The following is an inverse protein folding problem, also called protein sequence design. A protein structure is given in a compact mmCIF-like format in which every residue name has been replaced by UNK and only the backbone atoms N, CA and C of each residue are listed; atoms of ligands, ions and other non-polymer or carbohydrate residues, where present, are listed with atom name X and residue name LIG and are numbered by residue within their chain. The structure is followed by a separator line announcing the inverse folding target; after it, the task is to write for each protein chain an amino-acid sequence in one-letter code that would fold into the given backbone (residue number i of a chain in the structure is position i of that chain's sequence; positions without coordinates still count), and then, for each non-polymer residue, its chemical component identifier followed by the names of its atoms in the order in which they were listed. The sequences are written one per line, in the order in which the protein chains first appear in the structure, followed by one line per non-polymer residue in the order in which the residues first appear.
data_IF_082663750492
#
_entry.id   IF_082663750492
#
_cell.length_a   1.000
_cell.length_b   1.000
_cell.length_c   1.000
_cell.angle_alpha   90.00
_cell.angle_beta   90.00
_cell.angle_gamma   90.00
#
_symmetry.space_group_name_H-M   'P 1'
#
loop_
_entity.id
_entity.type
_entity.pdbx_description
1 polymer ?
#
# COMPACT_ATOMS: atom_id res chain seq x y z
N UNK A 1 -27.76 27.49 -17.93
CA UNK A 1 -26.79 26.31 -17.22
C UNK A 1 -25.95 27.30 -16.50
N UNK A 2 -26.05 27.50 -15.03
CA UNK A 2 -24.52 28.28 -14.87
C UNK A 2 -23.67 27.41 -14.75
N UNK A 3 -22.20 28.27 -15.56
CA UNK A 3 -20.83 27.58 -15.59
C UNK A 3 -20.61 27.29 -14.66
N UNK A 4 -20.00 25.89 -13.95
CA UNK A 4 -19.46 25.21 -12.98
C UNK A 4 -18.24 26.38 -13.08
N UNK A 5 -17.11 26.37 -12.52
CA UNK A 5 -15.72 27.09 -12.04
C UNK A 5 -15.13 25.73 -12.60
N UNK A 6 -14.02 25.37 -13.24
CA UNK A 6 -13.02 24.16 -13.58
C UNK A 6 -12.75 24.12 -12.29
N UNK A 7 -12.24 24.63 -11.05
CA UNK A 7 -12.15 24.31 -9.83
C UNK A 7 -12.81 24.39 -8.98
N UNK A 8 -14.33 24.35 -8.96
CA UNK A 8 -15.02 24.16 -8.42
C UNK A 8 -15.51 22.25 -8.86
N UNK A 9 -15.35 21.92 -10.13
CA UNK A 9 -15.27 20.17 -11.03
C UNK A 9 -14.03 19.71 -10.30
N UNK A 10 -12.99 19.94 -9.99
CA UNK A 10 -11.88 19.57 -9.62
C UNK A 10 -11.98 19.24 -7.68
N UNK A 11 -12.76 20.39 -7.26
CA UNK A 11 -13.48 20.13 -5.49
C UNK A 11 -14.04 19.38 -5.57
N UNK A 12 -15.21 19.01 -6.90
CA UNK A 12 -16.21 17.88 -6.36
C UNK A 12 -15.87 16.58 -7.14
N UNK A 13 -14.54 16.33 -8.07
CA UNK A 13 -13.79 14.73 -8.62
C UNK A 13 -13.17 14.65 -7.27
N UNK A 14 -12.11 15.28 -6.30
CA UNK A 14 -11.33 15.19 -5.33
C UNK A 14 -12.07 14.26 -4.64
N UNK A 15 -13.62 14.81 -4.02
CA UNK A 15 -14.08 14.87 -3.10
C UNK A 15 -14.98 13.06 -3.45
N UNK A 16 -15.11 12.42 -4.81
CA UNK A 16 -15.58 11.59 -5.23
C UNK A 16 -14.68 10.74 -4.96
N UNK A 17 -13.40 10.97 -5.38
CA UNK A 17 -12.47 10.01 -5.79
C UNK A 17 -11.98 9.52 -4.16
N UNK A 18 -12.16 10.09 -3.28
CA UNK A 18 -11.68 10.01 -1.92
C UNK A 18 -13.27 9.06 -1.20
N UNK A 19 -14.20 9.33 -1.85
CA UNK A 19 -14.98 8.89 -1.44
C UNK A 19 -15.61 7.26 -2.18
N UNK A 20 -14.96 6.71 -3.41
CA UNK A 20 -14.44 5.48 -3.74
C UNK A 20 -13.78 4.80 -2.80
N UNK A 21 -12.56 5.96 -2.59
CA UNK A 21 -11.45 4.81 -1.74
C UNK A 21 -11.50 4.60 -0.35
N UNK A 22 -12.34 5.28 0.39
CA UNK A 22 -13.04 5.00 1.60
C UNK A 22 -13.58 3.78 1.19
N UNK A 23 -14.58 3.92 0.57
CA UNK A 23 -15.87 2.73 -0.32
C UNK A 23 -15.02 1.51 -0.50
N UNK A 24 -14.44 1.33 -1.01
CA UNK A 24 -12.95 0.40 -1.57
C UNK A 24 -12.39 -0.41 -0.32
N UNK A 25 -11.92 0.66 0.52
CA UNK A 25 -11.33 0.26 2.04
C UNK A 25 -12.05 -0.63 2.34
N UNK A 26 -13.57 -0.46 2.83
CA UNK A 26 -14.10 -0.56 3.78
C UNK A 26 -14.69 -1.68 3.17
N UNK A 27 -15.25 -1.66 2.39
CA UNK A 27 -16.20 -2.94 1.99
C UNK A 27 -15.90 -4.09 0.74
N UNK A 28 -14.35 -3.64 0.44
CA UNK A 28 -13.90 -4.36 -0.50
C UNK A 28 -12.27 -4.78 0.62
N UNK A 29 -11.39 -4.13 0.77
CA UNK A 29 -10.21 -4.58 1.23
C UNK A 29 -10.64 -5.29 2.45
N UNK A 30 -11.38 -4.67 3.59
CA UNK A 30 -11.18 -5.28 5.03
C UNK A 30 -11.88 -6.54 5.25
N UNK A 31 -12.74 -7.04 4.06
CA UNK A 31 -13.82 -7.83 4.32
C UNK A 31 -12.15 -9.22 3.48
N UNK A 32 -11.91 -8.57 2.50
CA UNK A 32 -10.82 -9.82 2.20
C UNK A 32 -9.43 -10.16 2.89
N UNK A 33 -9.27 -9.13 3.80
CA UNK A 33 -8.31 -9.28 4.78
C UNK A 33 -8.76 -9.86 5.95
N UNK A 34 -9.97 -9.68 6.06
CA UNK A 34 -10.65 -10.89 7.15
C UNK A 34 -10.88 -12.25 6.78
N UNK A 35 -11.22 -12.31 5.52
CA UNK A 35 -11.32 -13.78 4.75
C UNK A 35 -10.00 -14.76 5.02
N UNK A 36 -8.99 -13.35 4.53
CA UNK A 36 -7.61 -14.23 4.40
C UNK A 36 -7.09 -14.60 6.10
N UNK A 37 -7.54 -13.82 6.94
CA UNK A 37 -6.86 -14.21 8.06
C UNK A 37 -8.27 -15.60 9.11
N UNK A 38 -9.03 -15.66 8.63
CA UNK A 38 -9.93 -17.07 8.82
C UNK A 38 -9.19 -18.20 7.82
N UNK A 39 -8.44 -18.15 6.82
CA UNK A 39 -8.21 -19.06 6.33
C UNK A 39 -8.90 -19.81 5.17
N UNK A 40 -10.26 -18.76 4.61
CA UNK A 40 -11.49 -19.28 3.81
C UNK A 40 -10.71 -19.48 2.72
N UNK A 41 -11.57 -20.60 2.06
CA UNK A 41 -11.11 -20.62 0.49
C UNK A 41 -10.46 -20.20 -0.51
N UNK A 42 -9.24 -20.41 -0.71
CA UNK A 42 -8.06 -19.69 -1.44
C UNK A 42 -8.38 -19.40 -2.90
N UNK A 43 -9.57 -20.01 -3.51
CA UNK A 43 -9.82 -19.54 -4.86
C UNK A 43 -11.08 -18.32 -4.76
N UNK A 44 -11.70 -17.95 -3.42
CA UNK A 44 -12.52 -17.27 -3.32
C UNK A 44 -11.13 -15.66 -2.97
N UNK A 45 -10.60 -15.81 -2.09
CA UNK A 45 -9.40 -14.89 -2.01
C UNK A 45 -8.98 -14.63 -3.39
N UNK A 46 -8.87 -15.34 -4.39
CA UNK A 46 -7.78 -14.82 -5.17
C UNK A 46 -8.97 -13.92 -6.15
N UNK A 47 -9.59 -14.39 -6.31
CA UNK A 47 -10.77 -13.54 -7.19
C UNK A 47 -11.41 -12.10 -6.63
N UNK A 48 -11.21 -12.57 -5.21
CA UNK A 48 -11.51 -11.16 -4.65
C UNK A 48 -10.52 -10.05 -4.52
N UNK A 49 -8.93 -10.30 -4.53
CA UNK A 49 -7.95 -9.75 -5.09
C UNK A 49 -8.20 -9.09 -6.17
N UNK A 50 -8.07 -10.11 -7.63
CA UNK A 50 -8.48 -9.45 -8.86
C UNK A 50 -9.31 -8.48 -8.84
N UNK A 51 -10.71 -8.64 -8.48
CA UNK A 51 -11.41 -7.71 -8.53
C UNK A 51 -11.08 -6.15 -7.73
N UNK A 52 -9.94 -6.51 -6.25
CA UNK A 52 -9.48 -4.85 -5.66
C UNK A 52 -8.76 -4.97 -6.68
N UNK A 53 -8.21 -5.29 -7.36
CA UNK A 53 -6.64 -5.19 -8.25
C UNK A 53 -7.80 -3.85 -9.44
N UNK A 54 -9.04 -4.21 -9.78
CA UNK A 54 -9.68 -3.46 -10.97
C UNK A 54 -9.89 -2.22 -10.52
N UNK A 55 -10.73 -2.02 -9.12
CA UNK A 55 -10.98 -1.03 -8.52
C UNK A 55 -9.67 0.00 -8.23
N UNK A 56 -8.54 -0.86 -7.83
CA UNK A 56 -7.04 0.06 -7.20
C UNK A 56 -6.80 0.89 -8.15
N UNK A 57 -6.24 0.28 -9.46
CA UNK A 57 -6.06 -0.16 -10.95
C UNK A 57 -6.88 1.22 -11.24
N UNK A 58 -8.09 1.19 -11.18
CA UNK A 58 -9.08 2.26 -11.56
C UNK A 58 -9.16 3.81 -11.28
N UNK A 59 -8.80 3.52 -9.88
CA UNK A 59 -9.02 4.68 -8.88
C UNK A 59 -8.08 5.39 -8.94
N UNK A 60 -6.38 4.90 -8.79
CA UNK A 60 -5.26 5.56 -8.82
C UNK A 60 -5.10 5.86 -10.19
N UNK A 61 -5.50 5.48 -11.34
CA UNK A 61 -5.90 6.11 -12.97
C UNK A 61 -6.74 7.46 -12.92
N UNK A 62 -7.73 7.14 -12.55
CA UNK A 62 -8.57 8.80 -12.32
C UNK A 62 -8.05 9.59 -11.37
N UNK A 63 -7.70 9.46 -9.69
CA UNK A 63 -6.70 9.91 -8.90
C UNK A 63 -5.15 10.83 -9.68
N UNK A 64 -4.56 10.02 -10.72
CA UNK A 64 -3.29 10.83 -11.33
C UNK A 64 -3.81 11.46 -12.20
N UNK A 65 -4.61 11.19 -13.08
CA UNK A 65 -5.13 12.54 -14.40
C UNK A 65 -5.77 13.42 -13.56
N UNK A 66 -6.43 13.39 -12.55
CA UNK A 66 -6.93 14.40 -12.01
C UNK A 66 -5.82 15.46 -11.08
N UNK A 67 -4.55 14.99 -10.65
CA UNK A 67 -3.19 15.42 -10.29
C UNK A 67 -2.72 15.99 -11.65
N UNK A 68 -2.47 15.72 -12.62
CA UNK A 68 -1.55 16.10 -13.73
C UNK A 68 -2.81 17.04 -14.44
N UNK A 69 -4.12 16.95 -14.26
CA UNK A 69 -4.95 17.98 -14.36
C UNK A 69 -4.74 19.73 -13.68
N UNK A 70 -5.12 19.21 -12.56
CA UNK A 70 -4.85 20.55 -11.51
C UNK A 70 -3.33 21.03 -12.08
N UNK A 71 -2.16 20.30 -11.98
CA UNK A 71 -0.77 21.08 -12.08
C UNK A 71 -1.03 21.75 -13.85
N UNK A 72 -1.77 21.04 -14.42
CA UNK A 72 -1.44 21.77 -15.93
C UNK A 72 -2.29 22.65 -15.73
N UNK A 73 -3.59 23.06 -15.28
CA UNK A 73 -4.44 23.99 -14.97
C UNK A 73 -3.59 25.40 -13.98
N UNK A 74 -3.03 24.76 -13.34
CA UNK A 74 -1.92 25.54 -12.55
C UNK A 74 -0.60 26.61 -13.79
N UNK A 75 -0.12 25.62 -14.41
CA UNK A 75 0.80 26.05 -15.21
C UNK A 75 0.53 26.70 -16.21
N UNK A 76 -0.68 26.45 -16.87
CA UNK A 76 -1.63 27.19 -18.13
C UNK A 76 -1.73 28.74 -17.46
N UNK A 77 -2.58 28.66 -16.33
CA UNK A 77 -2.81 29.80 -15.28
C UNK A 77 -1.63 30.71 -15.12
N UNK A 78 -0.71 30.23 -14.48
CA UNK A 78 0.95 30.67 -14.46
C UNK A 78 1.20 31.83 -15.82
N UNK A 79 1.14 31.25 -17.03
CA UNK A 79 1.48 31.77 -18.11
C UNK A 79 0.11 32.97 -18.50
N UNK A 80 -0.68 33.45 -17.42
CA UNK A 80 -1.28 34.31 -18.41
C UNK A 80 -1.27 35.68 -17.26
N UNK A 81 -1.09 36.79 -17.40
CA UNK A 81 -1.57 38.00 -16.70
C UNK A 81 -2.71 38.29 -16.67
N UNK A 82 -2.95 37.39 -15.71
CA UNK A 82 -4.22 37.13 -14.99
C UNK A 82 -4.18 37.26 -13.11
N UNK A 83 -4.83 38.64 -12.96
CA UNK A 83 -4.92 39.19 -12.01
C UNK A 83 -6.09 38.25 -11.07
N UNK A 84 -5.26 37.69 -9.63
CA UNK A 84 -6.18 36.35 -9.20
C UNK A 84 -6.37 37.35 -7.46
N UNK A 85 -7.55 37.03 -7.37
CA UNK A 85 -7.96 37.38 -5.86
C UNK A 85 -7.49 36.27 -4.95
N UNK A 86 -6.67 36.56 -3.59
CA UNK A 86 -6.31 35.66 -2.91
C UNK A 86 -7.04 34.13 -2.64
N UNK A 87 -7.71 34.28 -2.55
CA UNK A 87 -9.01 33.09 -2.33
C UNK A 87 -8.69 32.02 -3.36
N UNK A 88 -8.22 32.41 -4.99
CA UNK A 88 -8.36 31.47 -5.94
C UNK A 88 -6.70 30.97 -5.92
N UNK A 89 -5.65 32.13 -5.18
CA UNK A 89 -4.27 31.38 -5.51
C UNK A 89 -4.16 30.22 -4.32
N UNK A 90 -5.27 30.28 -3.31
CA UNK A 90 -4.85 29.26 -2.41
C UNK A 90 -5.56 27.66 -2.79
N UNK A 91 -6.67 27.77 -3.33
CA UNK A 91 -7.22 26.54 -3.98
C UNK A 91 -6.80 25.98 -4.70
N UNK A 92 -5.59 26.19 -5.45
CA UNK A 92 -5.23 24.95 -6.36
C UNK A 92 -3.88 24.18 -5.54
N UNK A 93 -3.09 24.52 -4.50
CA UNK A 93 -1.91 24.15 -3.59
C UNK A 93 -3.14 23.42 -2.76
N UNK A 94 -4.20 23.76 -1.99
CA UNK A 94 -5.13 23.21 -1.37
C UNK A 94 -5.65 21.67 -1.99
N UNK A 95 -6.11 21.72 -3.26
CA UNK A 95 -6.22 20.46 -4.22
C UNK A 95 -5.06 19.49 -4.70
N UNK A 96 -4.02 20.10 -4.72
CA UNK A 96 -2.89 19.24 -5.64
C UNK A 96 -2.47 18.38 -3.67
N UNK A 97 -2.42 19.32 -2.66
CA UNK A 97 -2.32 18.48 -1.15
C UNK A 97 -3.33 17.29 -1.11
N UNK A 98 -4.70 17.28 -1.31
CA UNK A 98 -6.11 16.31 -1.04
C UNK A 98 -5.29 15.51 -2.29
N UNK A 99 -5.30 15.83 -3.29
CA UNK A 99 -5.01 14.59 -4.19
C UNK A 99 -3.89 13.94 -3.93
N UNK A 100 -2.61 14.58 -3.66
CA UNK A 100 -1.21 13.92 -3.42
C UNK A 100 -1.14 12.83 -2.10
N UNK A 101 -2.01 13.06 -1.07
CA UNK A 101 -2.19 12.55 0.08
C UNK A 101 -3.18 11.40 -0.47
N UNK A 102 -4.04 11.46 -1.24
CA UNK A 102 -4.67 10.34 -1.83
C UNK A 102 -4.18 9.47 -2.52
N UNK A 103 -3.43 9.88 -3.19
CA UNK A 103 -2.33 8.87 -4.22
C UNK A 103 -1.50 8.16 -2.83
N UNK A 104 -0.76 9.00 -2.09
CA UNK A 104 0.10 8.15 -0.75
C UNK A 104 -0.34 7.27 -0.22
N UNK A 105 -1.92 7.71 0.09
CA UNK A 105 -2.51 6.54 1.13
C UNK A 105 -2.84 5.50 0.10
N UNK A 106 -3.11 5.58 -1.40
CA UNK A 106 -3.85 4.56 -2.21
C UNK A 106 -2.57 3.29 -2.64
N UNK A 107 -1.35 4.22 -2.69
CA UNK A 107 0.15 3.30 -2.74
C UNK A 107 0.60 2.44 -1.82
N UNK A 108 0.02 3.14 -0.58
CA UNK A 108 0.24 2.38 0.92
C UNK A 108 -0.44 1.43 1.16
N UNK A 109 -1.68 1.36 0.96
CA UNK A 109 -3.09 0.99 1.02
C UNK A 109 -2.64 -0.54 -0.49
N UNK A 110 -2.56 0.00 -0.93
CA UNK A 110 -2.33 -1.01 -2.63
C UNK A 110 -1.44 -2.82 -2.59
N UNK A 111 -0.32 -2.36 -1.43
CA UNK A 111 0.85 -3.11 -1.19
C UNK A 111 0.46 -4.20 0.07
N UNK A 112 -0.12 -5.57 -0.79
CA UNK A 112 -1.15 -6.07 0.43
C UNK A 112 -0.12 -7.59 0.07
N UNK A 113 0.13 -8.46 1.02
CA UNK A 113 0.26 -9.55 1.43
C UNK A 113 -1.01 -10.80 0.63
N UNK A 114 -0.50 -11.22 -0.39
CA UNK A 114 -1.16 -12.29 -1.46
C UNK A 114 -1.58 -13.85 -0.84
N UNK A 115 -0.02 -14.13 -0.37
CA UNK A 115 0.37 -15.46 0.27
C UNK A 115 0.65 -15.12 1.73
N UNK A 116 0.24 -14.95 2.41
CA UNK A 116 0.45 -15.39 3.61
C UNK A 116 1.75 -15.99 4.03
N UNK A 117 3.02 -15.53 4.82
CA UNK A 117 3.78 -16.81 5.68
C UNK A 117 3.16 -17.65 6.44
N UNK A 118 4.13 -18.79 6.61
CA UNK A 118 3.22 -19.73 7.53
C UNK A 118 3.07 -19.18 8.94
N UNK A 119 2.24 -19.47 9.84
CA UNK A 119 1.89 -18.97 11.07
C UNK A 119 2.88 -19.61 11.84
N UNK A 120 2.95 -20.72 11.88
CA UNK A 120 4.65 -21.22 12.58
C UNK A 120 5.46 -21.39 11.79
N UNK A 121 6.37 -20.95 12.19
CA UNK A 121 8.26 -21.16 11.33
C UNK A 121 9.27 -21.66 12.82
N UNK A 122 9.92 -22.77 11.86
CA UNK A 122 10.81 -23.67 12.25
C UNK A 122 12.10 -22.86 11.90
N UNK A 123 12.82 -22.80 12.40
CA UNK A 123 14.71 -22.19 12.20
C UNK A 123 15.23 -23.72 10.77
N UNK A 124 15.94 -22.89 10.29
CA UNK A 124 16.46 -23.33 9.12
C UNK A 124 15.30 -23.84 8.22
N UNK A 125 14.06 -23.87 8.29
CA UNK A 125 13.15 -24.57 7.51
C UNK A 125 12.90 -23.27 6.55
N UNK A 126 12.57 -23.58 5.03
CA UNK A 126 11.79 -22.84 3.98
C UNK A 126 11.01 -22.47 4.02
N UNK A 127 10.46 -21.48 3.87
CA UNK A 127 9.02 -20.81 3.88
C UNK A 127 9.00 -19.79 3.11
N UNK A 128 7.88 -19.35 2.11
CA UNK A 128 6.91 -18.82 1.07
C UNK A 128 6.38 -17.42 1.40
N UNK A 129 6.51 -16.25 1.38
CA UNK A 129 5.25 -15.24 0.94
C UNK A 129 5.29 -14.68 -0.33
N UNK A 130 3.81 -14.16 -0.50
CA UNK A 130 3.67 -13.35 -1.83
C UNK A 130 3.03 -12.20 -1.84
N UNK A 131 3.61 -11.40 -2.06
CA UNK A 131 3.07 -9.52 -2.21
C UNK A 131 3.36 -9.61 -3.47
N UNK A 132 2.03 -8.31 -3.52
CA UNK A 132 1.28 -7.79 -4.70
C UNK A 132 1.04 -6.06 -4.59
N UNK A 133 1.64 -5.70 -5.39
CA UNK A 133 0.92 -4.53 -5.31
C UNK A 133 -0.48 -3.92 -6.72
N UNK A 134 -1.29 -3.75 -5.83
CA UNK A 134 -2.83 -3.86 -6.73
C UNK A 134 -2.42 -2.46 -7.60
N UNK A 135 -1.74 -1.55 -7.87
CA UNK A 135 -1.23 -0.59 -8.99
C UNK A 135 -0.73 -0.60 -9.71
N UNK A 136 -0.76 -1.63 -10.70
CA UNK A 136 0.43 -2.56 -11.87
C UNK A 136 0.42 -2.03 -13.17
N UNK A 137 -0.86 -1.43 -13.61
CA UNK A 137 -1.30 -1.30 -14.83
C UNK A 137 -0.57 0.08 -15.40
N UNK A 138 -0.18 1.19 -14.88
CA UNK A 138 0.26 2.26 -14.87
C UNK A 138 1.66 2.23 -15.46
N UNK A 139 2.04 2.93 -16.78
CA UNK A 139 3.76 3.40 -17.47
C UNK A 139 4.71 3.98 -16.19
N UNK A 140 4.00 4.16 -15.69
CA UNK A 140 5.49 4.82 -14.51
C UNK A 140 5.70 4.14 -13.60
N UNK A 141 4.76 3.40 -12.75
CA UNK A 141 5.33 1.89 -12.12
C UNK A 141 6.51 1.59 -12.42
N UNK A 142 5.66 1.36 -13.58
CA UNK A 142 7.05 0.04 -14.74
C UNK A 142 8.02 0.52 -14.65
N UNK A 143 8.41 1.57 -15.08
CA UNK A 143 10.18 2.24 -14.97
C UNK A 143 10.91 2.13 -14.12
N UNK A 144 10.69 2.17 -12.81
CA UNK A 144 11.61 1.45 -11.53
C UNK A 144 11.00 0.63 -11.35
N UNK A 145 10.78 -1.09 -10.87
CA UNK A 145 10.30 -1.81 -10.19
C UNK A 145 11.29 -1.99 -8.83
N UNK A 146 9.95 -1.61 -7.21
CA UNK A 146 10.74 -2.05 -6.30
C UNK A 146 11.22 -2.81 -5.70
N UNK A 147 12.48 -2.40 -4.77
CA UNK A 147 12.79 -3.90 -3.89
C UNK A 147 11.88 -3.81 -2.53
N UNK A 148 11.69 -5.15 -2.77
CA UNK A 148 10.74 -5.50 -1.15
C UNK A 148 11.64 -6.25 -0.62
N UNK A 149 11.72 -5.73 0.77
CA UNK A 149 12.93 -6.64 1.67
C UNK A 149 11.94 -7.03 2.96
N UNK A 150 11.48 -8.39 3.01
CA UNK A 150 11.36 -9.26 5.07
C UNK A 150 11.89 -8.57 5.77
N UNK A 151 11.44 -8.71 6.91
CA UNK A 151 12.42 -8.89 8.08
C UNK A 151 11.00 -9.18 9.26
N UNK A 152 11.71 -9.91 10.42
CA UNK A 152 11.41 -10.40 11.32
C UNK A 152 11.43 -9.50 12.61
N UNK A 153 10.14 -8.89 13.17
CA UNK A 153 9.78 -7.57 14.07
C UNK A 153 9.13 -8.42 15.52
N UNK A 154 9.48 -7.98 16.42
CA UNK A 154 8.86 -8.73 17.92
C UNK A 154 6.91 -7.51 17.46
N UNK A 155 6.48 -8.23 18.46
CA UNK A 155 4.78 -7.21 18.68
C UNK A 155 5.23 -5.99 18.95
N UNK A 156 6.02 -5.56 19.94
CA UNK A 156 6.69 -4.52 20.60
C UNK A 156 7.21 -3.75 19.10
N UNK A 157 7.91 -3.80 18.35
CA UNK A 157 8.71 -3.38 17.28
C UNK A 157 7.19 -3.10 16.43
N UNK A 158 6.53 -4.19 15.58
CA UNK A 158 5.17 -3.62 15.20
C UNK A 158 4.34 -2.89 15.64
N UNK A 159 4.04 -3.45 16.80
CA UNK A 159 3.06 -1.96 17.17
C UNK A 159 3.81 -0.51 17.31
N UNK A 160 5.06 -0.29 17.14
CA UNK A 160 5.92 0.77 17.08
C UNK A 160 6.49 1.87 15.64
N UNK A 161 6.45 0.93 14.63
CA UNK A 161 6.00 0.65 13.45
C UNK A 161 4.98 1.45 12.67
N UNK A 162 3.37 0.44 13.74
CA UNK A 162 2.06 1.06 13.25
C UNK A 162 1.82 2.39 13.91
N UNK A 163 2.58 2.97 15.09
CA UNK A 163 2.49 4.15 15.39
C UNK A 163 3.39 5.40 14.43
N UNK A 164 4.06 5.17 13.85
CA UNK A 164 5.34 5.70 13.01
C UNK A 164 6.39 6.16 14.03
N UNK A 165 6.78 5.60 14.67
CA UNK A 165 7.65 6.16 15.65
C UNK A 165 9.26 6.18 14.68
N UNK A 166 9.84 6.98 14.82
CA UNK A 166 10.85 7.67 13.98
C UNK A 166 11.90 6.28 14.64
N UNK A 167 12.67 5.99 13.45
CA UNK A 167 13.53 4.24 13.64
C UNK A 167 12.89 2.96 14.06
N UNK A 168 11.94 2.79 14.05
CA UNK A 168 11.10 1.83 14.19
C UNK A 168 11.17 0.75 13.06
N UNK A 169 10.95 1.12 11.84
CA UNK A 169 11.65 0.97 10.73
C UNK A 169 12.95 -0.17 10.35
N UNK A 170 13.77 -0.23 11.15
CA UNK A 170 15.39 -0.50 11.21
C UNK A 170 15.11 -1.45 12.63
N UNK A 171 14.49 -1.23 13.52
CA UNK A 171 14.79 -2.31 14.05
C UNK A 171 13.96 -3.86 13.55
N UNK A 172 14.65 -4.66 13.53
CA UNK A 172 14.69 -6.40 13.30
C UNK A 172 14.88 -7.22 14.96
N UNK A 173 14.06 -8.00 15.08
CA UNK A 173 13.99 -9.04 15.85
C UNK A 173 14.42 -10.41 15.64
N UNK A 174 15.62 -10.23 14.47
CA UNK A 174 15.82 -11.61 14.20
C UNK A 174 16.91 -11.26 12.39
N UNK A 175 16.95 -12.83 12.18
CA UNK A 175 18.13 -12.93 10.57
C UNK A 175 16.65 -13.52 9.91
N UNK A 176 16.04 -13.07 8.73
CA UNK A 176 15.87 -13.84 7.51
C UNK A 176 17.02 -14.14 6.26
N UNK A 177 17.24 -15.18 5.88
CA UNK A 177 18.37 -15.02 4.45
C UNK A 177 16.84 -15.31 3.31
N UNK A 178 17.24 -14.99 1.91
CA UNK A 178 16.76 -14.73 0.77
C UNK A 178 15.53 -13.72 0.85
N UNK A 179 15.55 -12.63 1.55
CA UNK A 179 14.44 -12.09 1.87
C UNK A 179 14.60 -10.97 1.30
N UNK A 180 15.41 -10.04 0.20
CA UNK A 180 15.02 -9.27 -0.54
C UNK A 180 14.82 -9.58 -1.80
N UNK A 181 14.11 -8.90 -2.82
CA UNK A 181 13.58 -9.06 -3.97
C UNK A 181 13.18 -7.95 -4.96
N UNK A 182 13.01 -7.80 -6.55
CA UNK A 182 12.64 -6.84 -6.72
C UNK A 182 11.13 -7.46 -7.28
N UNK A 183 10.00 -6.69 -7.07
CA UNK A 183 8.82 -6.44 -7.98
C UNK A 183 9.08 -7.49 -9.05
N UNK A 184 8.03 -7.68 -9.83
CA UNK A 184 8.04 -8.47 -11.48
C UNK A 184 6.67 -8.12 -11.91
N UNK A 185 6.55 -7.74 -13.14
CA UNK A 185 5.11 -7.48 -13.80
C UNK A 185 5.03 -8.79 -14.64
N UNK A 186 3.78 -9.55 -14.48
CA UNK A 186 3.96 -10.78 -15.20
C UNK A 186 2.73 -10.01 -16.02
N UNK A 187 2.98 -9.87 -17.21
CA UNK A 187 1.93 -9.24 -18.24
C UNK A 187 0.52 -10.28 -19.15
N UNK A 188 1.12 -11.87 -18.38
CA UNK A 188 -0.47 -12.30 -19.12
C UNK A 188 -1.65 -12.30 -17.70
N UNK A 189 -1.36 -12.10 -16.42
CA UNK A 189 -1.87 -11.86 -15.38
C UNK A 189 -2.54 -10.65 -15.13
N UNK A 190 -1.30 -9.35 -15.53
CA UNK A 190 -1.93 -8.06 -15.48
C UNK A 190 -1.04 -7.42 -13.92
N UNK A 191 -0.20 -8.50 -13.64
CA UNK A 191 0.23 -8.41 -12.00
C UNK A 191 0.76 -8.45 -12.19
N UNK A 192 1.22 -6.64 -10.78
CA UNK A 192 2.68 -6.32 -9.85
C UNK A 192 2.72 -7.29 -8.70
N UNK A 193 4.11 -8.40 -8.07
CA UNK A 193 4.24 -9.08 -7.49
C UNK A 193 5.64 -10.10 -7.30
N UNK A 194 5.83 -9.81 -6.52
CA UNK A 194 7.27 -10.77 -6.01
C UNK A 194 6.56 -11.93 -4.84
N UNK A 195 6.83 -12.81 -5.52
CA UNK A 195 6.91 -14.55 -4.51
C UNK A 195 8.55 -14.71 -4.09
N UNK A 196 8.51 -14.48 -2.76
CA UNK A 196 9.35 -15.07 -2.10
C UNK A 196 9.28 -16.47 -1.97
N UNK A 197 9.87 -17.33 -2.56
CA UNK A 197 10.08 -18.89 -2.52
C UNK A 197 10.60 -19.19 -1.46
N UNK A 198 12.06 -19.08 -1.00
CA UNK A 198 13.42 -19.59 -0.55
C UNK A 198 13.68 -19.25 1.01
N UNK A 199 12.46 -18.27 1.60
CA UNK A 199 13.18 -17.73 2.71
C UNK A 199 13.35 -18.35 3.85
N UNK A 200 14.09 -18.43 4.39
CA UNK A 200 14.66 -19.05 5.71
C UNK A 200 15.20 -18.23 7.10
N UNK A 201 14.55 -18.55 8.25
CA UNK A 201 14.86 -17.95 9.80
C UNK A 201 16.04 -18.79 10.25
N UNK A 202 16.78 -17.58 10.27
CA UNK A 202 18.56 -18.28 11.04
C UNK A 202 18.49 -17.62 12.46
N UNK A 203 17.56 -16.99 12.88
CA UNK A 203 18.01 -16.73 13.89
C UNK A 203 17.03 -15.40 14.51
N UNK A 204 16.61 -15.34 15.72
CA UNK A 204 15.54 -14.95 16.10
C UNK A 204 15.83 -14.10 17.86
N UNK A 205 15.94 -12.81 18.10
CA UNK A 205 16.19 -11.99 19.45
C UNK A 205 14.62 -12.12 20.44
N UNK A 206 14.59 -12.70 21.73
CA UNK A 206 13.48 -12.55 22.64
C UNK A 206 13.80 -11.68 23.45
N UNK A 207 12.99 -11.29 24.05
CA UNK A 207 13.31 -10.62 25.34
C UNK A 207 13.68 -11.73 26.63
N UNK A 208 14.42 -10.67 27.54
CA UNK A 208 14.81 -11.54 28.48
C UNK A 208 13.87 -12.04 29.37
N UNK A 209 13.51 -13.26 29.91
CA UNK A 209 11.97 -13.54 30.12
C UNK A 209 12.25 -12.96 31.77
N UNK A 210 11.37 -12.45 31.78
CA UNK A 210 10.51 -11.73 33.13
C UNK A 210 9.55 -12.65 33.45
N UNK A 211 9.42 -13.79 33.67
CA UNK A 211 8.25 -14.77 34.49
C UNK A 211 8.36 -16.08 34.00
N UNK A 212 6.87 -16.57 33.60
CA UNK A 212 6.43 -18.05 33.18
C UNK A 212 6.28 -18.03 32.18
N UNK A 213 6.41 -17.37 31.07
CA UNK A 213 6.25 -17.54 30.07
C UNK A 213 6.90 -18.59 29.25
N UNK A 214 5.83 -19.08 28.69
CA UNK A 214 5.99 -19.99 27.46
C UNK A 214 7.20 -19.68 26.23
N UNK A 215 7.94 -20.19 25.63
CA UNK A 215 8.56 -19.77 24.40
C UNK A 215 7.67 -19.65 23.32
N UNK A 216 6.28 -20.59 23.34
CA UNK A 216 5.27 -20.33 22.32
C UNK A 216 4.47 -19.22 22.53
N UNK A 217 4.48 -18.42 23.14
CA UNK A 217 3.32 -17.33 23.38
C UNK A 217 4.04 -16.21 23.06
N UNK A 218 4.95 -15.87 22.67
CA UNK A 218 5.95 -14.71 21.84
C UNK A 218 5.12 -15.06 20.46
N UNK A 219 4.87 -13.55 19.92
CA UNK A 219 4.34 -13.44 18.65
C UNK A 219 5.19 -12.72 18.01
N UNK A 220 5.65 -12.82 16.93
CA UNK A 220 6.01 -12.04 16.04
C UNK A 220 6.13 -12.07 14.52
N UNK A 221 6.15 -11.20 13.71
CA UNK A 221 5.44 -10.62 11.98
C UNK A 221 6.45 -10.58 11.48
N UNK A 222 6.40 -11.16 10.26
CA UNK A 222 7.20 -10.77 8.47
C UNK A 222 6.58 -9.13 8.82
N UNK A 223 7.25 -8.25 8.30
CA UNK A 223 7.02 -6.76 7.87
C UNK A 223 8.16 -7.39 6.35
N UNK A 224 7.34 -6.78 5.48
CA UNK A 224 7.36 -6.48 3.73
C UNK A 224 7.09 -5.45 3.28
#
# INVERSE_FOLDING_TARGET
MPQQSLLQMYEKTGRELQAVHSHILEHLMIPWRRQQQVGNNPSALESGLDTLQQWYDSLADLTWRNHEQIEQAAALRARLPLEMSLEQQSIVPMLLSGITKLLEELITNSFVIEKQPPQVLKKDSRFSATVRCLIGRRRHIRMTLPQVTASIVSEEQARSIMRHDPGAKSLKSGKIENNTGTMEYHQASDQMSITFRNMKLKGIQRAEKKGNETVTEEKFSIFL
#
